data_IF_130393296559
#
_entry.id   IF_130393296559
#
_cell.length_a   1.000
_cell.length_b   1.000
_cell.length_c   1.000
_cell.angle_alpha   90.00
_cell.angle_beta   90.00
_cell.angle_gamma   90.00
#
_symmetry.space_group_name_H-M   'P 1'
#
loop_
_entity.id
_entity.type
_entity.pdbx_description
1 polymer ?
#
# COMPACT_ATOMS: atom_id res chain seq x y z
N UNK A 1 3.90 -13.73 -51.32
CA UNK A 1 3.21 -12.80 -50.57
C UNK A 1 2.90 -13.30 -49.36
N UNK A 2 3.80 -13.31 -48.12
CA UNK A 2 3.48 -13.68 -46.94
C UNK A 2 2.89 -12.92 -45.82
N UNK A 3 1.17 -13.18 -45.65
CA UNK A 3 0.22 -12.38 -44.54
C UNK A 3 0.99 -13.07 -43.28
N UNK A 4 2.25 -11.97 -42.74
CA UNK A 4 2.50 -12.12 -41.18
C UNK A 4 0.91 -12.00 -40.64
N UNK A 5 0.61 -12.98 -40.05
CA UNK A 5 -0.77 -12.42 -38.81
C UNK A 5 0.13 -11.49 -37.71
N UNK A 6 -0.02 -10.69 -37.50
CA UNK A 6 0.02 -9.92 -36.27
C UNK A 6 -0.66 -10.04 -35.32
N UNK A 7 -0.25 -11.36 -34.40
CA UNK A 7 -0.90 -11.67 -33.37
C UNK A 7 -1.25 -10.31 -32.52
N UNK A 8 -2.63 -10.04 -32.47
CA UNK A 8 -2.89 -9.03 -31.32
C UNK A 8 -2.44 -9.83 -30.06
N UNK A 9 -1.52 -9.57 -29.59
CA UNK A 9 -1.71 -9.36 -27.77
C UNK A 9 -2.83 -9.11 -27.59
N UNK A 10 -3.36 -9.81 -26.97
CA UNK A 10 -4.85 -9.68 -26.09
C UNK A 10 -4.40 -8.58 -24.77
N UNK A 11 -4.69 -7.87 -24.70
CA UNK A 11 -4.77 -6.97 -23.45
C UNK A 11 -5.72 -7.55 -22.61
N UNK A 12 -4.62 -8.41 -21.96
CA UNK A 12 -5.11 -8.83 -20.45
C UNK A 12 -5.87 -7.86 -19.30
N UNK A 13 -6.96 -7.62 -19.37
CA UNK A 13 -7.18 -6.55 -18.62
C UNK A 13 -7.05 -7.17 -17.02
N UNK A 14 -6.56 -6.68 -16.09
CA UNK A 14 -6.27 -6.91 -14.85
C UNK A 14 -7.46 -6.93 -13.98
N UNK A 15 -7.76 -7.70 -13.13
CA UNK A 15 -9.38 -7.18 -11.77
C UNK A 15 -8.29 -6.88 -10.40
N UNK A 16 -8.66 -6.30 -9.97
CA UNK A 16 -7.84 -5.91 -8.94
C UNK A 16 -8.72 -5.72 -7.42
N UNK A 17 -8.39 -5.68 -6.66
CA UNK A 17 -9.04 -4.93 -5.39
C UNK A 17 -8.57 -4.48 -4.87
N UNK A 18 -8.42 -3.03 -4.45
CA UNK A 18 -7.28 -2.13 -3.68
C UNK A 18 -8.54 -1.38 -2.54
N UNK A 19 -7.82 -2.18 -1.53
CA UNK A 19 -7.89 -1.91 -0.14
C UNK A 19 -7.43 -0.47 0.80
N UNK A 20 -8.01 0.18 1.03
CA UNK A 20 -7.55 1.95 1.39
C UNK A 20 -7.55 1.52 3.34
N UNK A 21 -6.92 1.59 3.99
CA UNK A 21 -7.13 1.64 5.55
C UNK A 21 -6.86 3.16 5.96
N UNK A 22 -7.69 3.77 6.76
CA UNK A 22 -7.70 5.18 6.59
C UNK A 22 -7.70 5.17 9.00
N UNK A 23 -7.71 6.17 9.15
CA UNK A 23 -7.64 6.43 10.86
C UNK A 23 -8.64 6.11 10.92
N UNK A 24 -10.15 6.16 10.67
CA UNK A 24 -11.27 5.91 11.07
C UNK A 24 -12.22 5.15 9.93
N UNK A 25 -11.69 4.71 8.86
CA UNK A 25 -12.43 3.76 7.95
C UNK A 25 -11.83 2.63 7.18
N UNK A 26 -12.24 1.80 6.44
CA UNK A 26 -12.03 0.84 5.72
C UNK A 26 -12.36 1.34 4.07
N UNK A 27 -12.05 1.81 2.83
CA UNK A 27 -12.56 1.90 2.02
C UNK A 27 -11.92 0.44 0.88
N UNK A 28 -12.94 -0.04 -0.05
CA UNK A 28 -12.71 -0.76 -1.18
C UNK A 28 -12.95 -0.36 -2.18
N UNK A 29 -12.05 -0.58 -3.57
CA UNK A 29 -12.87 -0.52 -4.93
C UNK A 29 -12.11 -1.54 -5.39
N UNK A 30 -13.42 -2.17 -6.13
CA UNK A 30 -12.73 -2.71 -7.47
C UNK A 30 -12.89 -2.37 -8.76
N UNK A 31 -11.44 -2.31 -9.14
CA UNK A 31 -11.12 -1.99 -10.59
C UNK A 31 -10.87 -2.72 -11.36
N UNK A 32 -10.86 -2.55 -12.66
CA UNK A 32 -10.37 -2.85 -13.73
C UNK A 32 -9.09 -1.84 -14.82
N UNK A 33 -7.74 -2.64 -14.78
CA UNK A 33 -6.65 -1.87 -15.23
C UNK A 33 -6.47 -3.05 -16.50
N UNK A 34 -6.36 -2.08 -17.78
CA UNK A 34 -5.90 -2.11 -19.40
C UNK A 34 -4.85 -1.40 -19.51
N UNK A 35 -4.43 -1.90 -20.56
CA UNK A 35 -2.39 -1.40 -20.82
C UNK A 35 -2.21 0.07 -21.07
N UNK A 36 -3.38 0.28 -21.77
CA UNK A 36 -3.45 1.44 -22.75
C UNK A 36 -4.58 2.33 -22.34
N UNK A 37 -5.47 2.35 -21.52
CA UNK A 37 -6.50 3.17 -20.61
C UNK A 37 -6.74 3.32 -19.53
N UNK A 38 -7.28 4.48 -18.93
CA UNK A 38 -7.62 4.40 -17.63
C UNK A 38 -8.25 3.67 -16.40
N UNK A 39 -7.89 3.41 -15.27
CA UNK A 39 -8.47 2.49 -14.41
C UNK A 39 -9.70 2.43 -14.69
N UNK A 40 -10.81 1.56 -14.80
CA UNK A 40 -12.30 1.43 -14.83
C UNK A 40 -12.81 1.35 -13.59
N UNK A 41 -13.18 1.71 -12.58
CA UNK A 41 -13.79 1.37 -11.44
C UNK A 41 -14.86 0.87 -11.05
N UNK A 42 -15.05 -0.43 -11.03
CA UNK A 42 -16.52 -1.14 -11.11
C UNK A 42 -17.45 -0.99 -9.97
N UNK A 43 -17.15 -0.77 -8.74
CA UNK A 43 -17.90 -0.76 -7.61
C UNK A 43 -16.78 -0.20 -5.87
N UNK A 44 -17.36 0.53 -5.42
CA UNK A 44 -16.63 0.70 -4.08
C UNK A 44 -17.38 0.81 -3.02
N UNK A 45 -16.90 0.05 -2.24
CA UNK A 45 -17.64 -0.06 -0.31
C UNK A 45 -17.13 0.49 0.52
N UNK A 46 -17.70 0.87 1.83
CA UNK A 46 -16.50 1.47 2.90
C UNK A 46 -17.40 1.28 4.33
N UNK A 47 -16.43 0.84 5.20
CA UNK A 47 -16.93 0.98 6.51
C UNK A 47 -15.93 1.44 7.61
N UNK A 48 -16.79 2.49 8.17
CA UNK A 48 -16.47 3.05 9.15
C UNK A 48 -16.06 2.38 10.61
N UNK A 49 -14.76 2.52 11.28
CA UNK A 49 -14.02 1.97 12.22
C UNK A 49 -14.50 3.09 13.57
N UNK A 50 -15.73 2.49 14.18
CA UNK A 50 -15.50 3.42 15.65
C UNK A 50 -14.71 2.75 16.40
N UNK A 51 -13.72 4.17 17.15
CA UNK A 51 -13.07 3.99 17.93
C UNK A 51 -13.63 4.77 19.48
N UNK A 52 -13.70 3.39 20.36
CA UNK A 52 -14.24 4.24 21.75
C UNK A 52 -12.41 4.61 22.41
N UNK A 53 -11.88 5.40 23.82
CA UNK A 53 -10.88 6.08 24.45
C UNK A 53 -10.28 4.88 25.66
N UNK A 54 -10.91 3.97 25.13
CA UNK A 54 -10.56 2.00 25.70
C UNK A 54 -10.26 1.24 25.60
N UNK A 55 -9.69 0.94 24.19
CA UNK A 55 -9.07 -0.02 22.86
C UNK A 55 -7.82 -0.41 23.54
N UNK A 56 -7.74 -1.63 23.57
CA UNK A 56 -6.21 -1.84 23.43
C UNK A 56 -5.67 -2.07 22.02
N UNK A 57 -4.32 -2.26 21.68
CA UNK A 57 -3.87 -2.31 20.29
C UNK A 57 -4.11 -3.59 19.74
N UNK A 58 -4.89 -4.51 20.37
CA UNK A 58 -4.80 -5.75 20.10
C UNK A 58 -6.31 -5.78 19.55
N UNK A 59 -7.05 -4.67 20.11
CA UNK A 59 -8.59 -4.80 19.40
C UNK A 59 -8.55 -3.78 18.69
N UNK A 60 -7.87 -2.16 18.95
CA UNK A 60 -8.18 -1.76 17.69
C UNK A 60 -7.50 -2.42 16.24
N UNK A 61 -6.32 -2.87 16.27
CA UNK A 61 -6.38 -4.21 15.30
C UNK A 61 -6.97 -4.97 14.88
N UNK A 62 -7.67 -5.44 15.51
CA UNK A 62 -9.29 -6.19 15.13
C UNK A 62 -10.33 -5.74 14.25
N UNK A 63 -10.29 -4.84 15.23
CA UNK A 63 -11.75 -3.68 14.32
C UNK A 63 -11.32 -3.55 12.92
N UNK A 64 -10.11 -3.13 12.26
CA UNK A 64 -9.88 -2.88 11.06
C UNK A 64 -9.87 -3.95 10.20
N UNK A 65 -8.97 -5.01 11.29
CA UNK A 65 -9.18 -6.35 9.53
C UNK A 65 -10.37 -6.47 9.95
N UNK A 66 -11.62 -6.82 10.89
CA UNK A 66 -12.52 -7.04 10.58
C UNK A 66 -13.05 -5.89 9.48
N UNK A 67 -13.37 -4.85 9.93
CA UNK A 67 -13.98 -3.54 8.51
C UNK A 67 -13.19 -4.25 7.10
N UNK A 68 -11.86 -4.41 7.00
CA UNK A 68 -11.06 -4.53 5.70
C UNK A 68 -11.54 -5.81 5.26
N UNK A 69 -11.87 -7.20 5.98
CA UNK A 69 -12.77 -8.22 5.81
C UNK A 69 -14.08 -7.95 5.36
N UNK A 70 -14.91 -7.38 6.05
CA UNK A 70 -16.04 -7.08 5.23
C UNK A 70 -16.42 -5.79 4.04
N UNK A 71 -15.74 -5.34 3.78
CA UNK A 71 -14.93 -4.49 2.80
C UNK A 71 -15.23 -5.26 1.34
N UNK A 72 -14.18 -6.62 1.64
CA UNK A 72 -13.66 -7.09 0.90
C UNK A 72 -14.66 -8.06 0.39
N UNK A 73 -15.34 -8.49 1.23
CA UNK A 73 -16.66 -9.44 1.20
C UNK A 73 -17.53 -8.94 0.55
N UNK A 74 -18.07 -7.86 1.13
CA UNK A 74 -19.27 -7.17 0.38
C UNK A 74 -18.91 -6.83 -1.34
N UNK A 75 -17.46 -6.64 -1.93
CA UNK A 75 -17.20 -6.37 -3.00
C UNK A 75 -17.04 -7.43 -3.76
N UNK A 76 -16.63 -8.47 -3.62
CA UNK A 76 -16.38 -9.69 -3.96
C UNK A 76 -17.44 -11.07 -3.98
N UNK A 77 -18.18 -10.74 -3.26
CA UNK A 77 -19.48 -11.62 -3.36
C UNK A 77 -21.13 -11.17 -3.03
N UNK A 78 -20.96 -9.39 -3.17
CA UNK A 78 -22.06 -8.67 -3.38
C UNK A 78 -22.79 -9.30 -4.50
N UNK A 79 -24.45 -9.08 -4.22
CA UNK A 79 -25.22 -9.22 -5.48
C UNK A 79 -25.30 -8.35 -6.48
N UNK A 80 -24.42 -8.75 -7.10
CA UNK A 80 -24.20 -7.54 -8.82
C UNK A 80 -25.99 -7.77 -9.15
N UNK A 81 -26.31 -6.71 -9.25
CA UNK A 81 -27.49 -5.99 -10.28
C UNK A 81 -27.64 -6.84 -11.33
N UNK A 82 -28.29 -7.48 -12.02
CA UNK A 82 -28.70 -8.07 -13.39
C UNK A 82 -27.32 -8.35 -14.35
N UNK A 83 -26.42 -9.19 -14.06
CA UNK A 83 -25.62 -9.93 -14.50
C UNK A 83 -24.44 -11.06 -13.77
N UNK A 84 -24.82 -10.84 -12.82
CA UNK A 84 -24.62 -12.10 -11.69
C UNK A 84 -23.36 -13.11 -11.63
N UNK A 85 -21.94 -12.07 -12.04
CA UNK A 85 -21.04 -12.58 -12.02
C UNK A 85 -19.71 -12.30 -10.56
N UNK A 86 -19.59 -13.34 -10.25
CA UNK A 86 -18.35 -13.11 -8.93
C UNK A 86 -17.29 -12.02 -9.55
N UNK A 87 -16.55 -11.12 -8.70
CA UNK A 87 -15.64 -10.52 -9.36
C UNK A 87 -14.63 -11.19 -8.22
N UNK A 88 -13.80 -12.00 -9.12
CA UNK A 88 -12.50 -12.41 -8.66
C UNK A 88 -11.33 -12.02 -8.79
N UNK A 89 -10.82 -10.94 -7.85
CA UNK A 89 -9.41 -9.87 -8.02
C UNK A 89 -8.25 -11.13 -8.21
N UNK A 90 -7.80 -10.53 -9.24
CA UNK A 90 -6.76 -10.99 -9.67
C UNK A 90 -5.40 -10.72 -8.55
N UNK A 91 -5.54 -9.35 -8.70
CA UNK A 91 -4.67 -8.47 -7.53
C UNK A 91 -5.20 -8.20 -6.38
N UNK A 92 -4.33 -8.00 -5.11
CA UNK A 92 -5.13 -6.93 -3.77
C UNK A 92 -3.71 -6.15 -3.73
N UNK A 93 -4.60 -4.61 -3.69
CA UNK A 93 -3.39 -3.71 -3.37
C UNK A 93 -3.97 -3.24 -2.07
N UNK A 94 -2.76 -3.21 -1.17
CA UNK A 94 -3.51 -2.38 0.40
C UNK A 94 -2.40 -0.91 0.47
N UNK A 95 -3.37 -0.03 0.58
CA UNK A 95 -3.02 1.52 1.08
C UNK A 95 -3.12 1.92 2.43
N UNK A 96 -2.08 2.57 2.85
CA UNK A 96 -2.19 2.38 4.71
C UNK A 96 -2.45 4.09 4.73
N UNK A 97 -2.76 4.80 5.65
CA UNK A 97 -2.68 6.13 5.82
C UNK A 97 -2.16 6.52 7.25
N UNK A 98 -2.06 7.28 7.81
CA UNK A 98 -1.65 7.36 9.32
C UNK A 98 -3.26 7.06 10.17
N UNK A 99 -2.76 6.38 11.04
CA UNK A 99 -1.68 6.36 12.28
C UNK A 99 -0.82 4.49 11.54
N UNK A 100 -1.05 4.40 10.43
CA UNK A 100 -0.39 3.01 10.05
C UNK A 100 0.48 2.94 10.09
N UNK A 101 1.38 4.15 9.66
CA UNK A 101 2.58 4.02 8.94
C UNK A 101 3.13 6.11 8.91
N UNK A 102 4.31 6.01 9.70
CA UNK A 102 5.21 7.41 9.63
C UNK A 102 6.19 7.37 8.50
N UNK A 103 6.52 8.22 7.71
CA UNK A 103 7.59 8.26 6.84
C UNK A 103 8.12 10.14 6.95
N UNK A 104 9.05 9.59 6.62
CA UNK A 104 10.07 10.96 6.78
C UNK A 104 11.12 11.32 5.62
N UNK A 105 10.88 11.97 5.05
CA UNK A 105 12.15 12.31 3.98
C UNK A 105 13.33 13.28 4.80
N UNK A 106 14.96 13.01 4.72
CA UNK A 106 15.67 13.21 5.28
C UNK A 106 16.84 13.72 4.10
N UNK A 107 17.42 14.69 4.35
CA UNK A 107 18.88 14.94 3.80
C UNK A 107 19.95 14.68 4.56
N UNK A 108 20.47 14.13 4.04
CA UNK A 108 22.15 13.07 4.31
C UNK A 108 23.20 14.52 3.49
N UNK A 109 24.18 15.06 4.46
CA UNK A 109 25.15 15.94 4.67
C UNK A 109 26.44 14.98 4.86
N UNK A 110 26.99 14.85 3.57
CA UNK A 110 27.94 14.16 3.32
C UNK A 110 29.54 15.22 3.15
N UNK A 111 30.76 15.48 3.92
CA UNK A 111 31.75 16.16 3.40
C UNK A 111 33.28 14.93 3.60
N UNK A 112 34.03 15.37 2.93
CA UNK A 112 35.60 14.79 3.10
C UNK A 112 36.44 16.12 2.86
N UNK A 113 37.69 16.47 3.90
CA UNK A 113 38.83 16.88 3.63
C UNK A 113 39.49 16.75 2.11
N UNK A 114 39.44 15.81 1.67
CA UNK A 114 40.52 15.08 0.22
C UNK A 114 39.02 14.96 -0.32
N UNK A 115 39.44 14.96 -1.93
CA UNK A 115 38.69 13.98 -3.43
C UNK A 115 38.03 12.82 -2.78
N UNK A 116 37.22 12.65 -2.67
CA UNK A 116 36.89 11.56 -3.04
C UNK A 116 35.28 10.76 -4.09
N UNK A 117 35.26 9.56 -4.37
CA UNK A 117 34.65 9.10 -5.19
C UNK A 117 33.20 8.79 -4.48
N UNK A 118 32.09 9.08 -4.86
CA UNK A 118 30.80 8.86 -4.46
C UNK A 118 30.59 7.82 -4.88
N UNK A 119 29.99 6.42 -4.54
CA UNK A 119 29.75 5.11 -5.01
C UNK A 119 28.56 5.01 -4.06
N UNK A 120 27.78 3.97 -4.56
CA UNK A 120 26.96 3.30 -4.40
C UNK A 120 27.42 2.82 -3.05
N UNK A 121 27.87 1.81 -2.51
CA UNK A 121 28.44 1.33 -1.19
C UNK A 121 28.84 2.36 -0.02
N UNK A 122 29.09 3.76 -0.41
CA UNK A 122 29.32 4.70 0.31
C UNK A 122 28.18 5.05 0.42
N UNK A 123 26.80 5.31 -0.62
CA UNK A 123 25.65 6.00 -0.51
C UNK A 123 24.89 4.85 0.49
N UNK A 124 24.75 3.82 0.45
CA UNK A 124 24.12 2.16 1.23
C UNK A 124 24.81 2.78 2.89
N UNK A 125 26.18 2.84 3.11
CA UNK A 125 26.76 3.13 4.09
C UNK A 125 26.18 4.40 4.94
N UNK A 126 25.88 5.89 4.47
CA UNK A 126 25.29 6.73 5.12
C UNK A 126 23.98 6.29 5.02
N UNK A 127 23.24 5.97 4.22
CA UNK A 127 21.70 5.60 4.41
C UNK A 127 21.28 4.71 6.10
N UNK A 128 22.02 3.80 5.76
CA UNK A 128 22.09 2.85 7.20
C UNK A 128 22.36 3.44 8.63
N UNK A 129 23.63 4.15 8.00
CA UNK A 129 23.99 5.02 9.30
C UNK A 129 22.74 6.06 9.59
N UNK A 130 22.37 7.07 9.28
CA UNK A 130 21.10 8.00 9.24
C UNK A 130 19.84 7.21 9.84
N UNK A 131 19.86 6.05 9.24
CA UNK A 131 18.52 5.22 9.36
C UNK A 131 18.84 4.83 10.94
N UNK A 132 19.86 4.73 11.09
CA UNK A 132 19.86 3.45 12.78
C UNK A 132 19.34 4.22 13.49
N UNK A 133 19.88 5.87 13.68
CA UNK A 133 19.77 7.06 14.47
C UNK A 133 18.48 7.26 14.47
N UNK A 134 17.59 7.73 13.23
CA UNK A 134 16.33 8.09 13.32
C UNK A 134 15.46 7.13 13.63
N UNK A 135 16.09 5.38 13.49
CA UNK A 135 14.96 4.76 14.33
C UNK A 135 14.92 4.46 15.92
N UNK A 136 16.29 4.70 15.91
CA UNK A 136 16.29 4.79 17.70
C UNK A 136 15.82 6.09 18.26
N UNK A 137 15.77 7.36 17.45
CA UNK A 137 14.63 8.43 18.13
C UNK A 137 13.44 8.44 17.68
N UNK A 138 12.89 7.30 16.60
CA UNK A 138 11.77 7.58 16.53
C UNK A 138 11.21 6.22 17.80
N UNK A 139 11.45 5.28 17.54
CA UNK A 139 11.73 4.03 18.72
C UNK A 139 11.20 4.90 20.12
N UNK A 140 12.20 5.70 20.73
CA UNK A 140 12.27 6.39 22.09
C UNK A 140 10.95 7.39 21.91
N UNK A 141 10.50 7.94 20.96
CA UNK A 141 9.47 8.78 20.63
C UNK A 141 8.48 8.23 20.92
N UNK A 142 7.66 7.08 20.19
CA UNK A 142 6.79 6.42 19.85
C UNK A 142 6.81 5.49 21.26
N UNK A 143 7.44 5.35 21.99
CA UNK A 143 7.54 3.51 23.20
C UNK A 143 7.83 2.09 22.48
N UNK A 144 7.66 2.51 21.12
CA UNK A 144 7.59 0.82 20.85
C UNK A 144 8.79 0.38 19.57
N UNK A 145 9.12 -0.67 19.23
CA UNK A 145 9.66 -0.82 18.34
C UNK A 145 8.97 -0.72 16.68
N UNK A 146 10.03 -0.24 15.62
CA UNK A 146 9.02 0.30 14.85
C UNK A 146 9.41 -0.99 13.19
N UNK A 147 8.74 -1.11 12.96
CA UNK A 147 9.00 -2.02 11.62
C UNK A 147 8.95 -1.24 10.33
N UNK A 148 10.16 -1.79 9.65
CA UNK A 148 11.03 -0.65 8.20
C UNK A 148 9.85 -1.73 6.93
N UNK A 149 8.96 -0.79 6.40
CA UNK A 149 8.27 -1.40 5.17
C UNK A 149 8.95 -1.48 4.25
N UNK A 150 10.15 0.17 4.46
CA UNK A 150 10.92 0.62 3.29
C UNK A 150 11.74 1.20 2.97
N UNK A 151 12.98 1.55 2.26
CA UNK A 151 13.98 2.34 2.43
C UNK A 151 14.18 2.92 0.84
N UNK A 152 14.14 3.95 0.51
CA UNK A 152 14.50 4.20 -1.24
C UNK A 152 15.00 5.63 -1.02
N UNK A 153 15.67 5.71 -1.91
CA UNK A 153 16.64 7.02 -2.45
C UNK A 153 16.16 7.63 -3.62
#
# INVERSE_FOLDING_TARGET
MSLLAKSKKKDLAKKSLILHIGSDRVTGTLAIFSNNDRPHVVEMAEKEVRLTSHETEAEFMNLFRKAAVEVATALTHGERGKGGGHFVPEHVYVSLESPWFTGQTRTIYYSKKDPFIFSENLAHTLIDEDFAQYKKTAEAAFGEPLQVLDKSV
#
